data_IF_006063029339
#
_entry.id   IF_006063029339
#
_cell.length_a   1.000
_cell.length_b   1.000
_cell.length_c   1.000
_cell.angle_alpha   90.00
_cell.angle_beta   90.00
_cell.angle_gamma   90.00
#
_symmetry.space_group_name_H-M   'P 1'
#
loop_
_entity.id
_entity.type
_entity.pdbx_description
1 polymer ?
#
# COMPACT_ATOMS: atom_id res chain seq x y z
N UNK A 1 -17.95 -11.34 6.79
CA UNK A 1 -16.47 -10.99 7.74
C UNK A 1 -17.34 -11.04 9.09
N UNK A 2 -16.97 -12.56 9.86
CA UNK A 2 -17.44 -12.62 10.85
C UNK A 2 -16.29 -12.18 12.14
N UNK A 3 -16.65 -11.65 13.31
CA UNK A 3 -15.72 -11.50 14.54
C UNK A 3 -14.40 -10.55 14.03
N UNK A 4 -14.19 -9.47 13.57
CA UNK A 4 -13.75 -8.40 12.79
C UNK A 4 -13.20 -7.73 14.03
N UNK A 5 -11.77 -7.55 14.53
CA UNK A 5 -10.95 -6.85 15.16
C UNK A 5 -10.76 -5.60 14.51
N UNK A 6 -10.28 -4.37 15.37
CA UNK A 6 -10.20 -3.00 15.49
C UNK A 6 -8.68 -3.42 14.55
N UNK A 7 -8.54 -2.88 13.37
CA UNK A 7 -7.26 -3.02 12.19
C UNK A 7 -7.32 -3.81 11.29
N UNK A 8 -7.97 -4.61 11.25
CA UNK A 8 -8.12 -5.99 10.31
C UNK A 8 -8.26 -5.40 9.07
N UNK A 9 -7.93 -6.55 8.23
CA UNK A 9 -8.19 -6.23 6.76
C UNK A 9 -8.19 -7.62 6.00
N UNK A 10 -8.85 -7.23 4.54
CA UNK A 10 -9.05 -8.23 4.14
C UNK A 10 -9.49 -7.96 2.61
N UNK A 11 -8.72 -8.80 1.75
CA UNK A 11 -8.90 -8.93 0.32
C UNK A 11 -9.79 -9.95 -0.18
N UNK A 12 -11.14 -9.07 -0.79
CA UNK A 12 -12.20 -9.44 -1.45
C UNK A 12 -11.48 -9.34 -3.08
N UNK A 13 -12.70 -10.81 -3.28
CA UNK A 13 -12.22 -10.75 -5.03
C UNK A 13 -13.48 -11.28 -5.46
N UNK A 14 -14.09 -10.41 -6.66
CA UNK A 14 -15.17 -10.55 -7.51
C UNK A 14 -14.45 -11.24 -8.87
N UNK A 15 -15.08 -11.92 -9.50
CA UNK A 15 -14.41 -12.42 -10.93
C UNK A 15 -15.62 -12.30 -12.06
N UNK A 16 -15.29 -11.22 -12.70
CA UNK A 16 -16.20 -10.95 -13.73
C UNK A 16 -16.15 -11.33 -14.73
N UNK A 17 -17.20 -12.10 -15.83
CA UNK A 17 -17.39 -12.93 -17.44
C UNK A 17 -17.88 -12.33 -18.37
N UNK A 18 -17.76 -12.02 -19.19
CA UNK A 18 -18.29 -11.32 -20.07
C UNK A 18 -18.33 -12.61 -21.51
N UNK A 19 -19.43 -13.09 -20.92
CA UNK A 19 -20.07 -14.42 -22.12
C UNK A 19 -20.48 -13.79 -23.21
N UNK A 20 -20.97 -12.32 -23.34
CA UNK A 20 -21.77 -11.66 -24.05
C UNK A 20 -20.17 -11.82 -25.65
N UNK A 21 -21.30 -11.50 -26.99
CA UNK A 21 -20.46 -11.39 -27.80
C UNK A 21 -19.39 -10.25 -28.07
N UNK A 22 -20.11 -9.23 -27.99
CA UNK A 22 -19.03 -7.64 -27.74
C UNK A 22 -18.75 -7.50 -26.81
N UNK A 23 -17.60 -6.69 -26.87
CA UNK A 23 -16.90 -5.66 -25.65
C UNK A 23 -17.87 -5.40 -24.68
N UNK A 24 -17.38 -4.88 -23.73
CA UNK A 24 -18.68 -4.53 -22.47
C UNK A 24 -17.58 -3.78 -21.62
N UNK A 25 -17.92 -2.60 -21.25
CA UNK A 25 -17.19 -1.56 -19.82
C UNK A 25 -18.27 -1.94 -19.04
N UNK A 26 -17.62 -2.04 -17.69
CA UNK A 26 -18.63 -2.39 -16.95
C UNK A 26 -17.94 -1.45 -15.78
N UNK A 27 -18.73 -1.43 -14.31
CA UNK A 27 -19.15 -0.14 -13.31
C UNK A 27 -19.80 -1.33 -12.70
N UNK A 28 -19.59 -0.60 -10.81
CA UNK A 28 -20.25 -1.95 -9.99
C UNK A 28 -20.37 -0.95 -8.54
N UNK A 29 -21.44 -1.28 -8.13
CA UNK A 29 -21.84 -0.44 -7.07
C UNK A 29 -22.02 -1.78 -5.98
N UNK A 30 -21.06 -1.45 -4.77
CA UNK A 30 -21.66 -2.49 -3.94
C UNK A 30 -21.94 -1.48 -2.65
N UNK A 31 -23.08 -2.72 -2.21
CA UNK A 31 -24.13 -2.30 -0.48
C UNK A 31 -23.16 -2.43 0.51
N UNK A 32 -23.30 -2.10 1.59
CA UNK A 32 -22.28 -3.12 2.85
C UNK A 32 -22.51 -2.21 4.43
N UNK A 33 -23.33 -3.23 5.10
CA UNK A 33 -23.97 -3.07 6.29
C UNK A 33 -22.96 -3.85 7.19
N UNK A 34 -23.31 -3.76 8.35
CA UNK A 34 -22.95 -4.58 9.81
C UNK A 34 -24.45 -5.42 9.99
N UNK A 35 -24.48 -6.64 9.93
CA UNK A 35 -25.44 -7.26 10.73
C UNK A 35 -25.16 -8.36 12.35
N UNK A 36 -26.08 -8.35 12.67
CA UNK A 36 -25.86 -9.74 13.93
C UNK A 36 -25.58 -8.47 15.16
N UNK A 37 -25.70 -7.02 15.08
CA UNK A 37 -25.34 -6.41 16.31
C UNK A 37 -26.43 -5.96 16.72
N UNK A 38 -26.56 -5.67 18.23
CA UNK A 38 -27.64 -5.77 19.04
C UNK A 38 -28.12 -3.95 18.82
N UNK A 39 -27.39 -3.47 18.35
CA UNK A 39 -27.52 -1.79 17.79
C UNK A 39 -27.16 -1.29 16.13
N UNK A 40 -28.04 -0.34 15.60
CA UNK A 40 -27.13 -0.13 14.26
C UNK A 40 -26.33 0.38 14.02
N UNK A 41 -25.28 -0.28 13.42
CA UNK A 41 -23.70 0.48 13.42
C UNK A 41 -23.74 0.58 12.32
N UNK A 42 -22.89 1.75 12.24
CA UNK A 42 -22.05 2.41 10.93
C UNK A 42 -21.63 2.43 10.31
N UNK A 43 -21.52 2.49 8.88
CA UNK A 43 -20.47 2.05 7.93
C UNK A 43 -19.01 2.71 7.94
N UNK A 44 -19.36 3.81 8.39
CA UNK A 44 -18.28 5.07 8.17
C UNK A 44 -16.55 4.81 8.55
N UNK A 45 -17.22 3.72 9.43
CA UNK A 45 -15.65 3.03 10.24
C UNK A 45 -15.08 2.05 9.41
N UNK A 46 -15.45 1.26 8.40
CA UNK A 46 -15.04 0.56 7.16
C UNK A 46 -14.69 1.24 5.91
N UNK A 47 -13.04 1.44 5.44
CA UNK A 47 -12.99 1.81 4.46
C UNK A 47 -12.50 0.64 3.37
N UNK A 48 -12.45 0.87 1.96
CA UNK A 48 -12.14 -0.20 0.81
C UNK A 48 -11.40 0.94 -0.55
N UNK A 49 -10.66 0.43 -1.24
CA UNK A 49 -10.45 0.63 -1.84
C UNK A 49 -9.89 -0.37 -3.01
N UNK A 50 -10.16 -0.59 -4.42
CA UNK A 50 -9.31 -1.14 -5.26
C UNK A 50 -8.28 -1.48 -5.49
N UNK A 51 -7.43 -2.81 -5.74
CA UNK A 51 -5.72 -2.46 -5.84
C UNK A 51 -5.78 -1.88 -7.35
N UNK A 52 -4.67 -0.92 -7.47
CA UNK A 52 -3.68 0.29 -7.94
C UNK A 52 -4.29 -0.44 -9.76
N UNK A 53 -4.15 0.11 -10.75
CA UNK A 53 -4.65 -0.20 -12.19
C UNK A 53 -2.74 -0.44 -12.30
N UNK A 54 -2.95 -1.85 -12.79
CA UNK A 54 -1.33 -2.32 -13.47
C UNK A 54 -1.16 -2.10 -15.06
N UNK A 55 -0.23 -1.34 -15.44
CA UNK A 55 0.22 -0.63 -16.42
C UNK A 55 -1.41 -0.34 -17.12
N UNK A 56 -2.03 0.87 -16.93
CA UNK A 56 -3.52 1.65 -16.90
C UNK A 56 -4.56 0.59 -16.79
N UNK A 57 -4.81 -0.78 -16.40
CA UNK A 57 -5.51 -1.88 -16.92
C UNK A 57 -6.00 -2.32 -15.44
N UNK A 58 -7.36 -2.10 -14.66
CA UNK A 58 -7.74 -2.61 -13.22
C UNK A 58 -8.83 -1.46 -12.67
N UNK A 59 -9.12 -0.92 -11.40
CA UNK A 59 -10.53 -0.52 -11.55
C UNK A 59 -10.01 0.55 -10.63
N UNK A 60 -10.83 1.65 -10.70
CA UNK A 60 -11.04 3.05 -10.28
C UNK A 60 -12.33 2.99 -9.41
N UNK A 61 -12.41 4.49 -8.40
CA UNK A 61 -13.64 4.58 -7.81
C UNK A 61 -13.97 5.99 -8.19
N UNK A 62 -15.21 6.39 -8.43
CA UNK A 62 -15.90 7.47 -8.71
C UNK A 62 -17.25 7.54 -7.95
N UNK A 63 -17.57 8.34 -7.44
CA UNK A 63 -18.99 8.88 -7.21
C UNK A 63 -19.87 9.37 -8.07
N UNK A 64 -21.38 9.02 -7.88
CA UNK A 64 -22.35 9.34 -8.57
C UNK A 64 -22.96 10.67 -8.19
N UNK A 65 -23.68 11.47 -8.83
CA UNK A 65 -24.31 12.39 -8.45
C UNK A 65 -25.34 12.11 -7.30
N UNK A 66 -25.55 11.52 -7.09
CA UNK A 66 -26.00 11.44 -5.37
C UNK A 66 -25.26 10.56 -4.73
N UNK A 67 -23.84 10.66 -4.68
CA UNK A 67 -23.28 10.37 -3.71
C UNK A 67 -22.73 9.15 -3.20
N UNK A 68 -22.76 8.19 -4.36
CA UNK A 68 -22.87 6.60 -4.29
C UNK A 68 -21.43 6.33 -4.99
N UNK A 69 -20.58 5.40 -4.53
CA UNK A 69 -19.32 4.99 -4.59
C UNK A 69 -19.71 3.82 -6.02
N UNK A 70 -18.99 3.91 -7.18
CA UNK A 70 -19.05 3.38 -8.13
C UNK A 70 -17.35 3.10 -8.39
N UNK A 71 -17.57 1.39 -8.72
CA UNK A 71 -16.04 1.53 -9.42
C UNK A 71 -15.81 0.54 -10.91
N UNK A 72 -15.28 1.32 -11.44
CA UNK A 72 -15.30 1.69 -13.26
C UNK A 72 -14.12 0.50 -13.44
N UNK A 73 -14.32 -0.42 -14.10
CA UNK A 73 -12.74 -1.24 -14.94
C UNK A 73 -12.66 -0.37 -16.19
N UNK A 74 -11.29 -0.13 -15.91
CA UNK A 74 -10.59 0.84 -17.25
C UNK A 74 -9.56 0.17 -17.63
N UNK A 75 -9.34 -0.43 -18.82
CA UNK A 75 -7.99 -0.30 -19.30
C UNK A 75 -7.71 0.15 -20.32
N UNK A 76 -6.24 0.73 -20.48
CA UNK A 76 -5.85 1.71 -21.17
C UNK A 76 -4.61 1.28 -21.86
N UNK A 77 -4.23 0.08 -21.48
CA UNK A 77 -2.98 -0.78 -22.66
C UNK A 77 -3.38 -1.03 -23.75
N UNK A 78 -4.38 -1.34 -24.27
CA UNK A 78 -4.78 -0.60 -25.56
C UNK A 78 -4.61 0.69 -26.65
N UNK A 79 -4.65 2.02 -26.05
CA UNK A 79 -4.62 3.01 -26.61
C UNK A 79 -6.32 3.18 -27.10
N UNK A 80 -7.29 1.94 -26.50
CA UNK A 80 -8.51 2.53 -26.67
C UNK A 80 -9.10 2.15 -24.89
N UNK A 81 -9.90 2.99 -24.50
CA UNK A 81 -10.46 2.89 -23.28
C UNK A 81 -11.55 1.62 -23.14
N UNK A 82 -10.32 1.17 -23.08
CA UNK A 82 -10.80 -0.80 -23.43
C UNK A 82 -11.89 -1.25 -22.09
N UNK A 83 -12.42 -2.28 -22.80
CA UNK A 83 -13.33 -3.31 -22.81
C UNK A 83 -12.59 -4.61 -21.74
N UNK A 84 -14.01 -5.58 -20.87
CA UNK A 84 -13.88 -6.43 -21.17
C UNK A 84 -14.22 -7.38 -22.76
N UNK A 85 -13.06 -8.20 -23.57
CA UNK A 85 -13.65 -8.39 -24.87
C UNK A 85 -14.58 -9.41 -24.92
N UNK A 86 -15.59 -9.12 -25.81
CA UNK A 86 -16.54 -10.59 -25.83
C UNK A 86 -16.19 -11.53 -26.83
N UNK A 87 -17.04 -12.37 -27.17
CA UNK A 87 -16.94 -13.93 -27.31
C UNK A 87 -16.38 -13.69 -28.97
N UNK A 88 -17.15 -12.95 -29.74
CA UNK A 88 -16.71 -12.78 -30.83
C UNK A 88 -15.48 -12.63 -31.41
N UNK A 89 -15.39 -14.01 -32.63
CA UNK A 89 -14.11 -14.15 -33.49
C UNK A 89 -14.02 -13.82 -34.61
N UNK A 90 -13.83 -12.62 -34.91
CA UNK A 90 -13.65 -11.79 -36.36
C UNK A 90 -13.02 -13.06 -37.54
N UNK A 91 -11.91 -13.69 -36.59
CA UNK A 91 -11.14 -14.55 -37.89
C UNK A 91 -11.83 -15.92 -38.25
N UNK A 92 -12.95 -16.65 -37.33
CA UNK A 92 -13.60 -17.51 -37.48
C UNK A 92 -15.05 -17.35 -37.12
N UNK A 93 -15.47 -16.86 -37.42
CA UNK A 93 -17.02 -16.68 -36.97
C UNK A 93 -17.78 -17.68 -35.77
N UNK A 94 -17.28 -18.76 -36.22
CA UNK A 94 -18.09 -20.18 -36.17
C UNK A 94 -17.27 -20.44 -34.65
N UNK A 95 -16.24 -20.22 -34.39
CA UNK A 95 -15.64 -20.45 -33.35
C UNK A 95 -15.64 -19.31 -32.42
N UNK A 96 -16.20 -19.29 -31.19
CA UNK A 96 -16.18 -18.36 -30.77
C UNK A 96 -15.24 -18.18 -29.90
N UNK A 97 -14.14 -16.90 -29.14
CA UNK A 97 -13.06 -17.00 -28.25
C UNK A 97 -13.98 -17.00 -26.80
N UNK A 98 -13.10 -18.08 -26.07
CA UNK A 98 -12.71 -17.82 -24.57
C UNK A 98 -13.66 -16.43 -23.80
N UNK A 99 -14.19 -16.88 -23.08
CA UNK A 99 -15.20 -15.53 -22.33
C UNK A 99 -13.57 -15.10 -21.91
N UNK A 100 -13.32 -13.24 -21.78
CA UNK A 100 -12.59 -12.90 -21.14
C UNK A 100 -13.10 -12.54 -19.48
N UNK A 101 -12.04 -12.90 -18.93
CA UNK A 101 -12.47 -12.38 -17.37
C UNK A 101 -11.73 -10.97 -16.62
N UNK A 102 -12.46 -10.41 -15.53
CA UNK A 102 -11.56 -8.94 -14.89
C UNK A 102 -11.80 -9.54 -13.42
N UNK A 103 -11.02 -9.17 -12.57
CA UNK A 103 -10.96 -9.02 -11.22
C UNK A 103 -10.93 -8.01 -10.76
N UNK A 104 -11.99 -7.77 -9.87
CA UNK A 104 -12.21 -6.78 -8.91
C UNK A 104 -11.67 -7.24 -7.54
N UNK A 105 -10.09 -7.19 -7.43
CA UNK A 105 -9.50 -6.62 -5.74
C UNK A 105 -9.34 -6.17 -5.25
N UNK A 106 -10.47 -6.03 -3.90
CA UNK A 106 -10.49 -5.02 -3.36
C UNK A 106 -10.23 -4.86 -1.80
N UNK A 107 -9.12 -4.14 -1.97
CA UNK A 107 -8.94 -4.19 -0.07
C UNK A 107 -9.74 -3.71 0.82
N UNK A 108 -10.05 -4.16 2.03
CA UNK A 108 -11.26 -3.78 2.59
C UNK A 108 -10.29 -3.80 4.33
N UNK A 109 -10.59 -2.61 5.00
CA UNK A 109 -10.02 -2.18 6.28
C UNK A 109 -11.24 -1.71 7.38
N UNK A 110 -10.39 -2.47 8.19
CA UNK A 110 -11.65 -2.00 9.92
C UNK A 110 -10.72 -1.16 10.42
N UNK A 111 -11.23 0.22 10.92
CA UNK A 111 -10.35 1.52 11.21
C UNK A 111 -10.55 1.21 12.20
N UNK A 112 -8.60 1.21 12.96
CA UNK A 112 -8.85 0.95 15.07
C UNK A 112 -9.61 2.02 15.47
N UNK A 113 -9.71 3.16 15.03
CA UNK A 113 -9.93 4.03 16.00
C UNK A 113 -11.36 4.09 16.04
N UNK A 114 -12.17 3.98 14.76
CA UNK A 114 -13.58 3.91 14.98
C UNK A 114 -14.72 2.82 15.38
N UNK A 115 -13.54 1.63 15.81
CA UNK A 115 -13.87 0.70 15.84
C UNK A 115 -14.58 0.45 17.53
N UNK A 116 -15.26 0.00 18.16
CA UNK A 116 -15.17 -0.17 19.41
C UNK A 116 -15.72 -1.82 19.84
N UNK A 117 -15.53 -2.10 21.01
CA UNK A 117 -16.72 -3.09 21.49
C UNK A 117 -18.05 -3.66 20.90
N UNK A 118 -18.69 -2.61 20.40
CA UNK A 118 -20.36 -2.94 19.87
C UNK A 118 -20.19 -3.71 18.50
N UNK A 119 -18.75 -3.41 17.87
CA UNK A 119 -18.63 -4.13 16.47
C UNK A 119 -18.13 -5.59 17.49
N UNK A 120 -17.87 -6.06 18.02
CA UNK A 120 -16.96 -7.24 18.23
C UNK A 120 -18.49 -8.37 18.29
N UNK A 121 -17.92 -9.34 17.44
CA UNK A 121 -19.42 -10.33 17.15
C UNK A 121 -20.13 -9.67 15.85
N UNK A 122 -20.45 -8.43 15.52
CA UNK A 122 -20.91 -8.41 14.66
C UNK A 122 -20.29 -8.97 13.05
N UNK A 123 -21.24 -8.95 12.30
CA UNK A 123 -20.86 -9.82 10.96
C UNK A 123 -20.92 -8.43 9.77
N UNK A 124 -19.79 -7.93 9.38
CA UNK A 124 -19.71 -6.98 8.05
C UNK A 124 -19.90 -7.47 6.71
N UNK A 125 -20.72 -7.46 5.96
CA UNK A 125 -21.36 -7.91 4.63
C UNK A 125 -20.59 -6.35 3.36
N UNK A 126 -19.90 -6.92 2.36
CA UNK A 126 -20.31 -5.52 1.48
C UNK A 126 -20.43 -6.59 0.29
N UNK A 127 -21.16 -5.98 -0.81
CA UNK A 127 -21.24 -6.74 -2.04
C UNK A 127 -22.87 -7.51 -1.46
N UNK A 128 -23.60 -7.69 -2.36
CA UNK A 128 -24.47 -8.77 -1.90
C UNK A 128 -26.07 -7.84 -2.49
N UNK A 129 -27.20 -8.63 -1.77
CA UNK A 129 -28.75 -7.91 -2.50
C UNK A 129 -28.70 -6.55 -1.88
N UNK A 130 -28.42 -5.25 -3.16
CA UNK A 130 -28.70 -4.43 -3.57
C UNK A 130 -27.38 -3.87 -4.45
N UNK A 131 -26.36 -4.49 -4.81
CA UNK A 131 -25.71 -3.73 -5.08
C UNK A 131 -25.99 -4.12 -6.58
N UNK A 132 -24.87 -3.45 -7.70
CA UNK A 132 -25.04 -3.40 -8.67
C UNK A 132 -23.83 -3.69 -9.76
N UNK A 133 -24.28 -4.51 -10.87
CA UNK A 133 -23.26 -4.34 -12.00
C UNK A 133 -24.23 -4.06 -13.30
N UNK A 134 -23.20 -2.93 -13.85
CA UNK A 134 -23.64 -2.43 -15.27
C UNK A 134 -22.73 -2.71 -16.29
N UNK A 135 -23.27 -3.16 -17.29
CA UNK A 135 -21.94 -3.19 -18.39
C UNK A 135 -22.89 -2.65 -19.69
N UNK A 136 -22.18 -2.20 -19.97
CA UNK A 136 -22.31 -1.27 -21.62
C UNK A 136 -21.70 -1.68 -22.46
N UNK A 137 -22.51 -2.15 -24.03
CA UNK A 137 -21.41 -2.41 -24.72
C UNK A 137 -20.20 -1.25 -25.27
N UNK A 138 -19.09 -1.46 -25.09
CA UNK A 138 -18.03 -0.52 -25.79
C UNK A 138 -18.00 0.07 -26.88
N UNK A 139 -18.78 -0.11 -28.07
CA UNK A 139 -19.62 0.52 -29.40
C UNK A 139 -19.48 2.06 -29.23
N UNK A 140 -19.12 2.63 -29.88
CA UNK A 140 -19.78 4.24 -30.28
C UNK A 140 -19.42 5.17 -28.98
N UNK A 141 -18.29 4.92 -28.11
CA UNK A 141 -18.21 5.48 -26.97
C UNK A 141 -19.51 5.47 -25.85
N UNK A 142 -20.38 4.58 -26.21
CA UNK A 142 -21.68 4.77 -25.34
C UNK A 142 -21.68 4.97 -23.85
N UNK A 143 -20.71 4.67 -23.52
CA UNK A 143 -20.27 5.25 -21.57
C UNK A 143 -20.27 6.56 -21.51
N UNK A 144 -19.37 7.45 -22.54
CA UNK A 144 -19.52 8.80 -22.85
C UNK A 144 -20.52 9.63 -22.81
N UNK A 145 -21.49 8.78 -22.92
CA UNK A 145 -23.36 9.46 -22.95
C UNK A 145 -24.37 8.81 -21.55
N UNK A 146 -23.70 7.49 -21.55
CA UNK A 146 -24.74 6.84 -20.42
C UNK A 146 -24.56 7.36 -18.98
N UNK A 147 -22.56 7.11 -18.77
CA UNK A 147 -22.34 7.21 -17.78
C UNK A 147 -21.34 9.11 -17.70
N UNK A 148 -21.52 9.60 -16.19
CA UNK A 148 -21.06 11.30 -16.01
C UNK A 148 -19.82 11.12 -15.95
N UNK A 149 -19.56 10.23 -15.18
CA UNK A 149 -18.35 10.45 -14.55
C UNK A 149 -17.24 9.59 -15.29
N UNK A 150 -17.61 8.93 -16.81
CA UNK A 150 -16.55 8.04 -17.75
C UNK A 150 -15.68 8.76 -17.98
N UNK A 151 -15.99 10.12 -18.52
CA UNK A 151 -14.89 10.50 -19.16
C UNK A 151 -13.82 11.23 -18.26
N UNK A 152 -14.56 11.10 -17.11
CA UNK A 152 -13.33 12.21 -15.96
C UNK A 152 -12.58 10.39 -15.45
N UNK A 153 -12.87 9.58 -15.16
CA UNK A 153 -12.76 8.26 -14.43
C UNK A 153 -11.21 7.38 -15.27
N UNK A 154 -11.44 7.97 -16.50
CA UNK A 154 -10.91 7.83 -18.11
C UNK A 154 -9.69 8.41 -18.35
N UNK A 155 -9.61 9.68 -17.45
CA UNK A 155 -8.09 10.46 -17.79
C UNK A 155 -6.91 9.27 -16.97
N UNK A 156 -5.52 10.49 -17.43
CA UNK A 156 -4.38 10.22 -17.11
C UNK A 156 -4.28 10.52 -15.83
N UNK A 157 -3.93 9.60 -14.80
CA UNK A 157 -3.73 9.88 -13.41
C UNK A 157 -5.07 10.75 -12.52
N UNK A 158 -5.73 10.39 -12.86
CA UNK A 158 -7.21 10.37 -12.51
C UNK A 158 -7.26 9.89 -11.34
N UNK A 159 -8.17 10.94 -10.13
CA UNK A 159 -7.55 10.67 -8.59
C UNK A 159 -9.36 11.42 -8.61
N UNK A 160 -10.06 10.78 -7.31
CA UNK A 160 -11.61 10.86 -7.00
C UNK A 160 -11.62 12.32 -6.49
N UNK A 161 -12.84 13.08 -6.54
CA UNK A 161 -12.96 14.32 -6.24
C UNK A 161 -13.27 14.58 -5.26
N UNK A 162 -12.48 16.04 -4.51
CA UNK A 162 -12.56 16.49 -2.86
C UNK A 162 -13.76 16.28 -2.48
N UNK A 163 -14.26 15.98 -1.58
CA UNK A 163 -14.81 16.17 -0.38
C UNK A 163 -16.22 14.95 -0.93
N UNK A 164 -15.88 13.91 -1.55
CA UNK A 164 -17.02 12.50 -1.92
C UNK A 164 -15.96 11.44 -1.32
N UNK A 165 -16.75 10.01 -1.08
CA UNK A 165 -16.65 9.66 -0.20
C UNK A 165 -15.86 8.52 -1.11
N UNK A 166 -15.69 8.30 -2.34
CA UNK A 166 -14.84 8.14 -3.15
C UNK A 166 -13.04 8.86 -2.45
N UNK A 167 -13.26 10.02 -2.30
CA UNK A 167 -12.03 10.49 -2.38
C UNK A 167 -11.72 10.22 -0.34
N UNK A 168 -12.16 9.81 0.32
CA UNK A 168 -12.22 9.71 1.72
C UNK A 168 -11.29 8.14 1.28
N UNK A 169 -12.00 7.49 0.88
CA UNK A 169 -11.40 5.98 1.14
C UNK A 169 -10.18 6.12 -0.41
N UNK A 170 -10.00 6.73 -1.21
CA UNK A 170 -8.73 6.99 -1.49
C UNK A 170 -7.83 7.25 -0.94
N UNK A 171 -7.97 8.60 -0.06
CA UNK A 171 -6.87 9.45 0.65
C UNK A 171 -6.66 8.43 1.96
N UNK A 172 -7.80 7.48 2.19
CA UNK A 172 -7.05 6.51 3.20
C UNK A 172 -6.58 5.55 2.74
N UNK A 173 -5.79 5.39 1.68
CA UNK A 173 -5.19 4.05 1.21
C UNK A 173 -3.94 5.06 0.50
N UNK A 174 -3.93 6.03 0.57
CA UNK A 174 -3.08 6.70 -0.40
C UNK A 174 -1.80 7.40 0.77
N UNK A 175 -2.66 8.40 1.80
CA UNK A 175 -1.88 9.22 2.63
C UNK A 175 -1.35 8.95 3.45
N UNK A 176 0.24 8.68 3.65
CA UNK A 176 1.20 8.26 4.62
C UNK A 176 0.98 8.25 6.11
N UNK A 177 -0.59 9.53 6.02
CA UNK A 177 -0.87 9.29 7.90
C UNK A 177 -1.92 8.88 8.32
N UNK A 178 -2.61 8.03 7.14
CA UNK A 178 -3.61 7.41 7.62
C UNK A 178 -3.42 5.88 7.89
N UNK A 179 -4.05 4.98 8.46
CA UNK A 179 -3.88 3.35 8.95
C UNK A 179 -3.83 2.97 7.97
N UNK A 180 -4.89 2.89 6.49
CA UNK A 180 -4.85 1.99 5.40
C UNK A 180 -4.05 2.35 4.37
N UNK A 181 -3.04 3.18 4.53
CA UNK A 181 -2.11 3.44 3.88
C UNK A 181 -0.46 1.92 4.24
N UNK A 182 -0.94 1.96 6.04
CA UNK A 182 0.11 0.77 6.43
C UNK A 182 -0.40 -0.56 6.53
N UNK A 183 -1.69 -0.81 6.22
CA UNK A 183 -1.85 -1.79 6.36
C UNK A 183 -1.92 -3.21 5.01
N UNK A 184 -1.29 -4.12 5.83
CA UNK A 184 -0.73 -5.50 5.58
C UNK A 184 -1.32 -5.81 3.73
N UNK A 185 -3.02 -5.62 4.20
CA UNK A 185 -3.73 -6.42 2.85
C UNK A 185 -3.37 -5.35 1.88
N UNK A 186 -3.25 -4.29 2.26
CA UNK A 186 -3.10 -3.01 1.10
C UNK A 186 -1.60 -3.02 0.49
N UNK A 187 -0.79 -3.21 1.25
CA UNK A 187 0.56 -3.55 0.75
C UNK A 187 0.72 -4.75 0.15
N UNK A 188 0.37 -5.87 0.69
CA UNK A 188 0.12 -6.89 -0.37
C UNK A 188 -0.47 -7.23 -1.37
N UNK A 189 -1.75 -6.61 -1.60
CA UNK A 189 -2.77 -6.63 -2.55
C UNK A 189 -2.24 -5.80 -3.84
N UNK A 190 -1.30 -5.00 -3.91
CA UNK A 190 -1.32 -4.13 -4.90
C UNK A 190 0.79 -4.68 -5.19
N UNK A 191 0.90 -5.34 -4.88
CA UNK A 191 2.32 -6.18 -4.54
C UNK A 191 3.67 -4.68 -4.23
N UNK A 192 2.96 -3.74 -3.44
CA UNK A 192 3.54 -2.46 -3.01
C UNK A 192 4.17 -2.99 -2.14
N UNK A 193 5.63 -3.70 -2.48
CA UNK A 193 6.75 -3.91 -1.56
C UNK A 193 7.34 -3.55 -2.37
N UNK A 194 8.61 -2.52 -1.84
CA UNK A 194 9.31 -2.11 -0.70
C UNK A 194 10.15 -1.23 -0.63
N UNK A 195 9.34 -0.03 -0.80
CA UNK A 195 9.52 1.59 -0.81
C UNK A 195 9.87 2.17 0.34
N UNK A 196 9.47 1.78 1.39
CA UNK A 196 10.13 1.79 2.54
C UNK A 196 11.28 1.06 3.35
N UNK A 197 11.96 -0.28 2.70
CA UNK A 197 12.86 -1.18 2.56
C UNK A 197 13.99 -0.11 2.46
N UNK A 198 14.51 0.31 3.14
CA UNK A 198 16.23 0.37 3.25
C UNK A 198 16.61 -0.31 1.99
N UNK A 199 17.35 0.06 0.78
CA UNK A 199 18.42 -0.69 0.00
C UNK A 199 19.46 -0.51 -0.23
N UNK A 200 19.62 0.47 0.21
CA UNK A 200 21.53 1.14 0.34
C UNK A 200 21.57 2.22 1.33
N UNK A 201 22.92 2.20 1.73
CA UNK A 201 23.56 3.53 2.66
C UNK A 201 24.78 3.65 2.59
N UNK A 202 25.82 4.73 2.61
CA UNK A 202 26.61 4.20 2.89
C UNK A 202 27.49 5.15 3.96
N UNK A 203 28.68 4.77 4.59
CA UNK A 203 28.74 5.49 5.84
C UNK A 203 30.06 6.30 5.41
N UNK A 204 30.44 7.43 6.27
CA UNK A 204 31.31 8.34 6.03
C UNK A 204 32.16 8.85 7.18
N UNK A 205 33.33 9.12 7.34
CA UNK A 205 33.79 9.64 8.18
C UNK A 205 33.56 8.73 9.83
N UNK A 206 33.43 7.68 9.50
CA UNK A 206 32.69 6.72 10.98
C UNK A 206 34.73 7.00 12.10
N UNK A 207 33.96 7.65 13.53
CA UNK A 207 35.11 8.12 14.24
C UNK A 207 35.01 7.06 15.98
N UNK A 208 35.71 6.00 15.75
CA UNK A 208 35.24 5.01 17.03
C UNK A 208 36.56 5.67 17.83
N UNK A 209 35.93 5.93 19.34
CA UNK A 209 36.60 5.56 20.55
C UNK A 209 36.44 4.88 21.52
N UNK A 210 37.64 4.31 22.32
CA UNK A 210 37.87 3.49 23.01
C UNK A 210 37.60 4.13 24.11
N UNK A 211 36.88 3.47 25.71
CA UNK A 211 37.01 4.41 26.95
C UNK A 211 37.11 2.93 27.66
N UNK A 212 37.68 3.10 28.47
CA UNK A 212 37.51 2.09 29.60
C UNK A 212 37.92 3.52 31.12
N UNK A 213 36.94 2.88 32.09
CA UNK A 213 37.09 3.23 33.94
C UNK A 213 36.82 2.28 34.45
N UNK A 214 37.45 2.42 35.87
CA UNK A 214 36.84 1.01 36.77
C UNK A 214 36.31 -0.15 36.42
N UNK A 215 37.00 -0.91 35.73
CA UNK A 215 36.41 -2.32 34.45
C UNK A 215 35.33 -1.97 34.44
N UNK A 216 34.48 -0.66 33.69
CA UNK A 216 33.63 -0.61 32.58
C UNK A 216 34.45 -0.33 31.04
N UNK A 217 33.68 -0.87 30.01
CA UNK A 217 34.20 -0.69 28.27
C UNK A 217 33.28 -0.35 27.87
N UNK A 218 33.34 0.74 27.40
CA UNK A 218 31.95 1.50 26.52
C UNK A 218 33.04 1.74 25.04
N UNK A 219 31.79 1.93 24.02
CA UNK A 219 32.75 2.32 22.71
C UNK A 219 31.73 3.48 22.29
N UNK A 220 32.64 4.77 22.01
CA UNK A 220 31.64 5.42 21.39
C UNK A 220 31.91 5.80 19.50
N UNK A 221 30.69 5.92 18.92
CA UNK A 221 30.66 5.88 17.27
C UNK A 221 30.16 7.76 17.11
N UNK A 222 30.51 8.06 16.11
CA UNK A 222 30.36 9.14 15.83
C UNK A 222 30.66 9.05 13.80
N UNK A 223 29.95 9.68 13.38
CA UNK A 223 29.83 9.27 11.52
C UNK A 223 28.89 10.26 10.98
N UNK A 224 28.69 9.96 9.50
CA UNK A 224 27.43 9.87 8.72
C UNK A 224 26.97 8.64 8.48
N UNK A 225 25.70 8.81 8.14
CA UNK A 225 24.83 8.17 6.87
C UNK A 225 24.77 8.90 5.86
N UNK A 226 25.16 8.52 4.34
CA UNK A 226 24.79 9.12 3.73
C UNK A 226 24.51 8.11 2.25
N UNK A 227 23.46 8.79 1.15
CA UNK A 227 22.86 8.41 -0.07
C UNK A 227 22.06 6.86 0.56
N UNK A 228 21.43 7.51 1.87
CA UNK A 228 20.20 6.23 1.95
C UNK A 228 19.28 6.31 1.30
N UNK A 229 18.93 4.90 0.97
CA UNK A 229 17.62 4.86 -0.20
C UNK A 229 16.96 4.12 -0.12
N UNK A 230 15.53 4.04 -0.20
CA UNK A 230 14.81 2.91 -0.44
C UNK A 230 14.56 1.89 -1.67
N UNK A 231 14.85 1.11 -1.68
CA UNK A 231 14.60 -0.11 -2.38
C UNK A 231 14.01 0.99 -4.35
N UNK A 232 13.13 1.88 -4.12
CA UNK A 232 12.70 2.58 -5.22
C UNK A 232 13.64 3.29 -5.79
N UNK A 233 14.93 3.24 -5.07
CA UNK A 233 15.99 4.54 -5.59
C UNK A 233 15.83 5.61 -4.67
N UNK A 234 14.70 6.06 -4.24
CA UNK A 234 14.43 7.42 -3.36
C UNK A 234 15.42 7.69 -2.35
N UNK A 235 16.29 8.79 -2.05
CA UNK A 235 16.63 9.14 -0.83
C UNK A 235 15.51 9.11 0.44
N UNK A 236 16.50 8.74 1.16
CA UNK A 236 15.06 8.74 3.26
C UNK A 236 14.57 10.31 3.21
N UNK A 237 14.01 10.56 3.51
CA UNK A 237 13.90 11.56 4.11
C UNK A 237 12.85 11.33 5.41
N UNK A 238 13.33 11.67 6.68
CA UNK A 238 12.58 10.48 8.18
C UNK A 238 13.03 10.08 8.49
N UNK A 239 12.72 9.57 9.73
CA UNK A 239 13.41 8.82 11.23
C UNK A 239 13.08 7.51 10.99
N UNK A 240 14.28 7.01 10.61
CA UNK A 240 14.47 5.67 10.77
C UNK A 240 14.89 5.09 12.33
N UNK A 241 15.13 3.46 12.25
CA UNK A 241 15.67 3.57 13.58
C UNK A 241 17.33 2.55 12.99
N UNK A 242 18.25 2.84 14.05
CA UNK A 242 19.61 2.22 12.94
C UNK A 242 20.32 2.07 14.56
N UNK A 243 20.58 0.26 14.13
CA UNK A 243 21.20 -0.66 14.94
C UNK A 243 22.72 -0.56 14.97
N UNK A 244 23.31 0.34 15.62
CA UNK A 244 25.02 0.02 15.63
C UNK A 244 25.56 -1.05 16.81
N UNK A 245 26.31 -2.32 16.02
CA UNK A 245 27.04 -3.33 16.30
C UNK A 245 28.83 -2.62 16.79
N UNK A 246 29.23 -3.26 17.99
CA UNK A 246 30.59 -3.54 17.72
C UNK A 246 31.07 -4.84 18.28
N UNK A 247 31.64 -5.53 17.34
CA UNK A 247 32.23 -6.78 17.74
C UNK A 247 34.05 -6.75 17.84
N UNK A 248 34.49 -7.15 19.17
CA UNK A 248 35.99 -7.41 19.12
C UNK A 248 36.43 -8.07 19.77
N UNK A 249 37.13 -9.22 19.95
CA UNK A 249 37.83 -9.82 20.74
C UNK A 249 36.53 -11.02 21.29
N UNK A 250 36.23 -11.76 20.30
CA UNK A 250 34.77 -12.95 20.85
C UNK A 250 33.81 -12.37 20.99
N UNK A 251 33.77 -10.54 21.41
CA UNK A 251 33.05 -9.79 22.24
C UNK A 251 31.91 -8.90 21.52
N UNK A 252 30.46 -9.52 21.46
CA UNK A 252 29.55 -8.59 20.73
C UNK A 252 28.70 -7.93 21.11
N UNK A 253 28.32 -6.50 20.99
CA UNK A 253 27.63 -5.50 21.58
C UNK A 253 26.68 -4.83 20.41
N UNK A 254 25.29 -3.98 20.99
CA UNK A 254 25.02 -3.36 20.20
C UNK A 254 23.75 -2.77 20.92
N UNK A 255 23.45 -1.72 20.04
CA UNK A 255 22.14 -0.14 20.70
C UNK A 255 21.70 -0.19 19.44
N UNK A 256 20.31 0.20 19.65
CA UNK A 256 19.59 0.81 18.57
C UNK A 256 19.01 2.38 18.84
N UNK A 257 19.40 3.05 17.96
CA UNK A 257 18.60 4.80 18.06
C UNK A 257 17.89 4.70 16.72
N UNK A 258 16.99 5.59 17.14
CA UNK A 258 16.14 6.68 16.35
C UNK A 258 17.05 7.87 15.28
N UNK A 259 16.86 7.84 13.94
CA UNK A 259 17.55 8.86 13.38
C UNK A 259 17.02 9.58 12.81
N UNK A 260 16.87 10.57 12.66
CA UNK A 260 16.10 11.63 11.76
C UNK A 260 17.20 12.01 10.22
N UNK A 261 16.91 11.18 8.83
CA UNK A 261 17.83 11.41 7.62
C UNK A 261 16.71 12.96 7.00
N UNK A 262 17.75 13.16 6.44
CA UNK A 262 17.55 14.44 5.38
C UNK A 262 18.15 14.29 3.98
N UNK A 263 16.84 13.55 3.00
CA UNK A 263 17.56 13.63 1.71
C UNK A 263 18.57 12.52 1.70
N UNK A 264 18.27 11.03 2.16
CA UNK A 264 19.37 10.42 2.82
C UNK A 264 20.23 10.71 3.50
N UNK A 265 20.39 11.29 3.70
CA UNK A 265 21.84 11.84 5.04
C UNK A 265 21.70 12.34 6.60
N UNK A 266 22.21 11.80 7.27
CA UNK A 266 22.28 12.05 8.72
C UNK A 266 23.54 12.03 9.23
N UNK A 267 23.78 13.00 10.72
CA UNK A 267 24.92 12.88 11.27
C UNK A 267 24.90 12.47 12.69
N UNK A 268 25.27 10.97 13.10
CA UNK A 268 25.15 10.45 14.18
C UNK A 268 26.36 11.26 15.48
N UNK A 269 26.21 11.22 16.42
CA UNK A 269 27.08 11.27 17.29
C UNK A 269 27.09 10.76 18.47
N UNK A 270 28.37 10.60 19.00
CA UNK A 270 28.18 10.04 20.53
C UNK A 270 27.21 8.71 20.79
N UNK A 271 27.67 7.75 19.96
CA UNK A 271 26.32 6.79 19.95
C UNK A 271 27.22 5.93 21.04
N UNK A 272 27.05 5.31 22.14
CA UNK A 272 27.55 4.49 22.85
C UNK A 272 27.12 3.18 23.02
N UNK A 273 27.93 2.62 22.61
CA UNK A 273 27.68 1.11 23.28
C UNK A 273 28.81 0.49 24.64
N UNK A 274 28.20 -0.08 25.57
CA UNK A 274 28.10 -0.37 26.97
C UNK A 274 29.02 -1.93 26.62
N UNK A 275 30.05 -2.31 27.31
CA UNK A 275 30.21 -3.70 27.58
C UNK A 275 31.53 -4.10 26.50
N UNK A 276 31.71 -3.21 25.11
CA UNK A 276 32.76 -3.63 24.42
C UNK A 276 33.58 -1.93 24.59
N UNK A 277 34.82 -2.52 24.33
CA UNK A 277 35.88 -1.32 23.75
C UNK A 277 36.65 -1.82 22.77
N UNK A 278 36.31 -0.65 21.55
CA UNK A 278 36.76 -0.75 20.30
C UNK A 278 37.42 0.77 19.91
N UNK A 279 38.45 1.11 19.19
CA UNK A 279 39.06 1.55 18.91
C UNK A 279 39.56 1.85 17.14
N UNK A 280 38.89 0.89 16.21
CA UNK A 280 38.85 0.61 15.39
C UNK A 280 37.24 0.40 14.50
N UNK A 281 37.27 1.29 13.43
CA UNK A 281 35.99 1.26 12.42
C UNK A 281 35.91 0.45 12.33
N UNK A 282 36.31 -0.88 11.93
CA UNK A 282 36.61 -2.12 11.05
C UNK A 282 35.59 -2.96 11.70
N UNK A 283 35.91 -2.52 13.40
CA UNK A 283 34.70 -3.13 14.58
C UNK A 283 33.33 -2.90 14.58
N UNK A 284 33.01 -1.69 13.60
CA UNK A 284 31.87 -1.26 13.54
C UNK A 284 30.90 -1.62 12.48
N UNK A 285 29.57 -2.32 12.53
CA UNK A 285 28.62 -2.74 11.73
C UNK A 285 27.55 -1.58 11.99
N UNK A 286 26.92 -1.08 11.09
CA UNK A 286 25.53 -0.28 11.14
C UNK A 286 24.73 -0.94 10.44
N UNK A 287 23.26 -0.83 10.80
CA UNK A 287 22.38 -1.80 10.55
C UNK A 287 21.24 -0.61 10.09
N UNK A 288 20.58 -0.63 9.29
CA UNK A 288 19.26 -0.34 8.98
C UNK A 288 18.32 -0.77 8.02
N UNK A 289 17.10 -1.21 8.70
CA UNK A 289 16.36 -1.71 7.86
C UNK A 289 17.10 -3.92 7.91
N UNK A 290 17.15 -3.95 7.01
CA UNK A 290 18.05 -5.41 6.91
C UNK A 290 19.51 -5.03 6.14
N UNK A 291 19.65 -3.99 5.82
CA UNK A 291 21.10 -3.55 5.29
C UNK A 291 22.10 -3.65 6.65
N UNK A 292 23.01 -4.25 5.77
CA UNK A 292 24.66 -4.28 7.22
C UNK A 292 26.01 -3.36 6.19
N UNK A 293 26.30 -2.45 7.04
CA UNK A 293 27.74 -1.75 6.40
C UNK A 293 28.16 -1.89 7.32
N UNK A 294 29.76 -2.49 7.03
CA UNK A 294 30.50 -2.29 8.20
C UNK A 294 31.56 -0.95 7.71
N UNK A 295 31.88 -0.15 9.16
CA UNK A 295 32.74 1.20 9.13
C UNK A 295 33.48 1.67 8.10
N UNK A 296 34.42 0.59 8.00
CA UNK A 296 36.14 0.16 7.64
C UNK A 296 36.24 -0.57 5.82
N UNK A 297 35.03 -0.30 5.28
CA UNK A 297 35.31 -1.01 4.11
C UNK A 297 34.87 0.34 3.31
#
# INVERSE_FOLDING_TARGET
>A
MDNVSPGDCFTVIWEFVNEGTSDAQIKVNLTEMWSNSKTKLSVDNVYYCPVEPEDGKGWVMADDEEGNIWLYYVDKSSGTLGSVRGTYNPDDPEKPLEPEKVKLKLVVVFDKESIDNDYQSATYTIGGNGSKVIAIQAANNAPDTQWDQWLEVTKDGYIPKEGTKSRENYDYFHNPEKPGYFSECWIHANDRDPGKIIADFYLDQVKVSKNKWKGKAWTKISGWIKGCRYSNGKLVSGTVKATFRVSKDGVTKETTVPLTLKNGKVNFNNITIHGVAADNNRDVTVIIGDIKKNAGD
#
